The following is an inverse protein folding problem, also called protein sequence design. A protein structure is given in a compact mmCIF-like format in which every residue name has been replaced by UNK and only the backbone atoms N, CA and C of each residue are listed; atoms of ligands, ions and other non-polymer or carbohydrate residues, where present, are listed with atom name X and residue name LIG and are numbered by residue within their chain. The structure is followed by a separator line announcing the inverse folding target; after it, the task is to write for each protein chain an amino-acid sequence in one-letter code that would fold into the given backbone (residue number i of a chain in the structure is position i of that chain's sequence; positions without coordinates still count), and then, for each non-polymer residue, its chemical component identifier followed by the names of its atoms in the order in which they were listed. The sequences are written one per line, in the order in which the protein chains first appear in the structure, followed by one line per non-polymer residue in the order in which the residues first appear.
data_IF_444840158370
#
_entry.id   IF_444840158370
#
_cell.length_a   1.000
_cell.length_b   1.000
_cell.length_c   1.000
_cell.angle_alpha   90.00
_cell.angle_beta   90.00
_cell.angle_gamma   90.00
#
_symmetry.space_group_name_H-M   'P 1'
#
loop_
_entity.id
_entity.type
_entity.pdbx_description
1 polymer ?
#
# COMPACT_ATOMS: atom_id res chain seq x y z
N UNK A 1 -17.90 -21.89 14.08
CA UNK A 1 -16.71 -20.71 14.37
C UNK A 1 -15.55 -21.18 13.47
N UNK A 2 -15.44 -20.14 12.89
CA UNK A 2 -14.28 -20.64 12.08
C UNK A 2 -12.91 -20.50 12.57
N UNK A 3 -12.63 -21.39 12.18
CA UNK A 3 -10.98 -22.23 13.09
C UNK A 3 -9.84 -21.04 12.10
N UNK A 4 -9.19 -20.56 13.23
CA UNK A 4 -8.38 -19.44 12.85
C UNK A 4 -6.58 -19.51 13.45
N UNK A 5 -5.95 -19.40 12.32
CA UNK A 5 -4.57 -19.63 12.41
C UNK A 5 -4.18 -19.26 13.63
N UNK A 6 -2.81 -20.34 14.44
CA UNK A 6 -1.99 -19.77 15.53
C UNK A 6 -1.83 -19.09 15.85
N UNK A 7 -2.18 -17.84 16.81
CA UNK A 7 -1.24 -16.86 16.90
C UNK A 7 0.53 -16.62 17.33
N UNK A 8 0.67 -17.96 17.54
CA UNK A 8 2.18 -18.29 17.78
C UNK A 8 2.64 -18.57 16.70
N UNK A 9 2.05 -19.82 15.67
CA UNK A 9 2.17 -19.79 14.60
C UNK A 9 2.84 -18.61 13.90
N UNK A 10 1.79 -17.87 13.41
CA UNK A 10 1.46 -15.82 12.63
C UNK A 10 2.91 -15.34 13.35
N UNK A 11 3.16 -15.09 14.44
CA UNK A 11 4.29 -14.65 15.24
C UNK A 11 5.61 -14.91 14.92
N UNK A 12 5.92 -16.80 14.90
CA UNK A 12 7.29 -17.39 14.57
C UNK A 12 7.35 -16.81 13.14
N UNK A 13 6.50 -17.30 12.47
CA UNK A 13 6.25 -17.07 10.74
C UNK A 13 6.83 -15.33 10.80
N UNK A 14 6.33 -14.64 11.14
CA UNK A 14 6.90 -12.87 10.93
C UNK A 14 8.21 -12.58 11.83
N UNK A 15 8.33 -13.00 12.62
CA UNK A 15 9.71 -13.31 13.63
C UNK A 15 10.64 -13.40 12.29
N UNK A 16 10.57 -14.77 11.64
CA UNK A 16 11.35 -15.19 10.81
C UNK A 16 12.03 -14.83 9.47
N UNK A 17 10.43 -14.31 8.76
CA UNK A 17 10.83 -13.14 7.77
C UNK A 17 11.40 -11.94 8.32
N UNK A 18 10.78 -11.57 9.15
CA UNK A 18 11.52 -9.79 9.68
C UNK A 18 13.14 -10.06 10.09
N UNK A 19 13.51 -11.51 10.53
CA UNK A 19 15.33 -11.53 10.82
C UNK A 19 15.63 -11.61 9.22
N UNK A 20 14.87 -12.77 8.44
CA UNK A 20 15.33 -12.55 7.06
C UNK A 20 15.86 -11.44 6.58
N UNK A 21 14.89 -10.31 6.61
CA UNK A 21 14.70 -9.08 5.69
C UNK A 21 15.37 -8.20 6.62
N UNK A 22 16.33 -8.31 7.32
CA UNK A 22 17.07 -7.59 8.36
C UNK A 22 18.44 -7.69 7.98
N UNK A 23 18.79 -8.90 7.37
CA UNK A 23 19.75 -9.60 6.56
C UNK A 23 20.47 -8.75 5.61
N UNK A 24 19.61 -7.87 5.01
CA UNK A 24 20.00 -7.04 3.44
C UNK A 24 20.29 -5.60 3.59
N UNK A 25 20.95 -5.02 2.89
CA UNK A 25 21.62 -3.63 3.49
C UNK A 25 20.33 -2.62 2.63
N UNK A 26 20.51 -2.23 3.76
CA UNK A 26 19.55 -0.47 3.14
C UNK A 26 17.99 -0.81 4.23
N UNK A 27 17.97 -2.30 4.77
CA UNK A 27 16.39 -2.89 5.13
C UNK A 27 16.80 -2.68 6.41
N UNK A 28 15.73 -2.56 7.47
CA UNK A 28 15.52 -2.62 8.95
C UNK A 28 13.78 -3.05 8.78
N UNK A 29 13.62 -4.19 9.55
CA UNK A 29 12.55 -5.33 9.71
C UNK A 29 11.62 -5.47 10.64
N UNK A 30 11.11 -5.11 11.65
CA UNK A 30 10.80 -5.82 12.97
C UNK A 30 8.73 -6.02 12.52
N UNK A 31 8.88 -6.89 13.91
CA UNK A 31 7.30 -7.57 13.93
C UNK A 31 6.83 -6.28 14.93
N UNK A 32 5.92 -5.85 14.32
CA UNK A 32 4.44 -5.10 15.32
C UNK A 32 3.20 -5.73 15.52
N UNK A 33 2.91 -5.45 16.32
CA UNK A 33 2.11 -6.26 17.11
C UNK A 33 0.68 -5.06 16.90
N UNK A 34 -0.49 -5.23 16.15
CA UNK A 34 -1.60 -4.54 15.61
C UNK A 34 -2.68 -4.63 16.85
N UNK A 35 -3.68 -4.30 17.42
CA UNK A 35 -4.85 -4.37 18.42
C UNK A 35 -5.53 -4.61 17.40
N UNK A 36 -6.48 -6.23 17.32
CA UNK A 36 -7.86 -6.03 16.51
C UNK A 36 -8.80 -6.56 17.57
N UNK A 37 -10.20 -6.24 17.29
CA UNK A 37 -11.10 -6.63 18.00
C UNK A 37 -11.46 -7.90 18.09
N UNK A 38 -11.42 -8.86 17.20
CA UNK A 38 -10.68 -10.61 17.94
C UNK A 38 -10.10 -10.94 17.87
N UNK A 39 -8.74 -10.23 17.53
CA UNK A 39 -7.31 -11.14 18.19
C UNK A 39 -6.23 -9.64 17.37
N UNK A 40 -5.43 -10.04 18.38
CA UNK A 40 -4.16 -8.97 18.27
C UNK A 40 -3.38 -9.54 16.37
N UNK A 41 -2.94 -8.90 15.62
CA UNK A 41 -2.37 -9.33 14.27
C UNK A 41 -0.81 -8.73 14.60
N UNK A 42 0.22 -9.91 13.85
CA UNK A 42 1.55 -9.57 13.87
C UNK A 42 1.97 -9.50 12.22
N UNK A 43 2.41 -8.00 12.36
CA UNK A 43 2.75 -7.31 11.07
C UNK A 43 3.88 -7.11 10.82
N UNK A 44 4.55 -7.63 9.56
CA UNK A 44 5.96 -7.18 9.16
C UNK A 44 6.16 -5.90 8.80
N UNK A 45 6.83 -5.42 10.10
CA UNK A 45 7.17 -3.61 8.97
C UNK A 45 8.72 -3.67 8.96
N UNK A 46 8.36 -2.82 7.81
CA UNK A 46 10.22 -2.81 7.02
C UNK A 46 10.41 -1.39 6.67
N UNK A 47 11.41 -0.59 6.75
CA UNK A 47 12.42 0.58 6.63
C UNK A 47 12.80 0.30 5.11
N UNK A 48 12.89 0.56 4.51
CA UNK A 48 13.85 0.24 3.34
C UNK A 48 13.79 1.70 2.53
N UNK A 49 15.30 1.78 2.48
CA UNK A 49 15.78 2.75 1.02
C UNK A 49 15.00 2.55 -0.19
N UNK A 50 15.59 4.07 -1.05
CA UNK A 50 14.71 3.22 -1.73
C UNK A 50 15.57 2.69 -3.20
N UNK A 51 17.15 2.86 -3.35
CA UNK A 51 18.28 1.83 -3.29
C UNK A 51 18.37 0.64 -3.30
N UNK A 52 17.29 0.04 -1.65
CA UNK A 52 17.30 -1.28 -2.01
C UNK A 52 15.88 -1.88 -1.85
N UNK A 53 15.11 -1.04 -2.59
CA UNK A 53 13.55 -1.16 -2.71
C UNK A 53 13.41 -2.36 -3.51
N UNK A 54 14.12 -2.13 -4.93
CA UNK A 54 13.48 -3.00 -5.98
C UNK A 54 14.02 -4.35 -5.81
N UNK A 55 15.45 -4.65 -4.97
CA UNK A 55 15.93 -5.74 -4.52
C UNK A 55 14.83 -6.49 -3.14
N UNK A 56 14.44 -5.89 -2.89
CA UNK A 56 13.46 -6.15 -1.43
C UNK A 56 12.34 -6.84 -1.87
N UNK A 57 11.75 -6.05 -3.23
CA UNK A 57 10.73 -6.39 -3.44
C UNK A 57 10.56 -7.87 -4.66
N UNK A 58 11.84 -7.83 -4.81
CA UNK A 58 11.91 -9.46 -6.01
C UNK A 58 12.37 -10.68 -4.49
N UNK A 59 13.01 -10.17 -3.46
CA UNK A 59 13.02 -10.88 -2.85
C UNK A 59 11.69 -11.32 -1.86
N UNK A 60 10.77 -10.16 -1.58
CA UNK A 60 9.22 -10.88 -0.87
C UNK A 60 8.55 -11.11 -1.88
N UNK A 61 8.79 -11.52 -3.20
CA UNK A 61 8.08 -12.27 -4.27
C UNK A 61 7.98 -13.42 -4.21
N UNK A 62 9.93 -13.84 -4.40
CA UNK A 62 10.65 -15.05 -4.85
C UNK A 62 10.57 -15.98 -3.60
N UNK A 63 11.45 -15.56 -2.50
CA UNK A 63 11.79 -16.07 -1.13
C UNK A 63 10.63 -16.14 -0.25
N UNK A 64 9.54 -15.20 -0.30
CA UNK A 64 9.09 -15.02 1.09
C UNK A 64 7.47 -15.13 0.49
N UNK A 65 7.11 -15.77 -1.03
CA UNK A 65 5.95 -16.26 -1.08
C UNK A 65 4.98 -15.11 -1.60
N UNK A 66 5.57 -13.70 -1.16
CA UNK A 66 4.19 -13.15 -1.37
C UNK A 66 3.67 -12.79 -1.73
N UNK A 67 2.65 -13.00 -2.27
CA UNK A 67 1.21 -12.65 -3.23
C UNK A 67 0.64 -11.80 -3.35
N UNK A 68 0.23 -10.78 -2.98
CA UNK A 68 -0.64 -10.24 -2.85
C UNK A 68 -0.14 -8.04 -2.72
N UNK A 69 -0.23 -7.98 -3.75
CA UNK A 69 0.13 -6.29 -3.16
C UNK A 69 -1.53 -5.40 -3.09
N UNK A 70 -2.21 -5.42 -2.05
CA UNK A 70 -3.44 -4.77 -1.43
C UNK A 70 -3.47 -3.02 -1.75
N UNK A 71 -2.24 -2.48 -1.57
CA UNK A 71 -2.46 -1.07 -1.35
C UNK A 71 -1.07 -0.59 -1.61
N UNK A 72 -0.50 0.67 -2.30
CA UNK A 72 0.26 1.24 -2.33
C UNK A 72 0.01 3.15 -2.09
N UNK A 73 0.81 3.32 -1.21
CA UNK A 73 0.15 4.92 -0.95
C UNK A 73 1.46 6.28 -0.31
N UNK A 74 1.52 7.28 -1.60
CA UNK A 74 2.22 8.12 -1.35
C UNK A 74 2.21 8.98 0.07
N UNK A 75 2.89 9.63 0.25
CA UNK A 75 3.09 10.68 1.39
C UNK A 75 3.84 11.66 1.17
N UNK A 76 3.59 12.69 0.85
CA UNK A 76 4.56 14.14 0.97
C UNK A 76 4.41 14.31 2.50
N UNK A 77 5.86 14.76 2.90
CA UNK A 77 5.95 15.11 4.42
C UNK A 77 5.86 16.59 4.42
N UNK A 78 4.85 17.68 5.71
CA UNK A 78 5.36 18.86 5.46
C UNK A 78 6.89 19.43 5.64
N UNK A 79 7.05 20.81 5.07
CA UNK A 79 8.82 21.02 5.25
C UNK A 79 8.96 20.96 6.95
N UNK A 80 10.33 20.71 7.25
CA UNK A 80 10.58 20.68 8.43
C UNK A 80 10.93 19.55 8.97
N UNK A 81 10.11 18.04 8.06
CA UNK A 81 10.08 17.11 8.56
C UNK A 81 12.10 16.27 8.25
N UNK A 82 12.51 15.75 9.67
CA UNK A 82 14.05 15.74 9.62
C UNK A 82 14.80 14.63 8.93
N UNK A 83 13.67 13.58 8.53
CA UNK A 83 14.15 12.58 7.81
C UNK A 83 13.97 11.87 6.67
N UNK A 84 13.14 12.55 5.80
CA UNK A 84 11.91 12.48 4.95
C UNK A 84 11.04 13.31 4.73
N UNK A 85 10.72 13.91 3.07
CA UNK A 85 10.28 14.53 2.43
C UNK A 85 8.95 13.68 1.89
N UNK A 86 9.41 12.68 1.29
CA UNK A 86 8.22 11.71 0.75
C UNK A 86 9.16 10.08 1.44
N UNK A 87 7.28 9.88 1.15
CA UNK A 87 7.30 8.33 1.54
C UNK A 87 6.40 7.76 1.03
N UNK A 88 6.51 6.57 0.27
CA UNK A 88 5.98 5.23 0.01
C UNK A 88 5.46 4.17 0.48
N UNK A 89 4.53 4.21 1.01
CA UNK A 89 3.71 2.66 1.88
C UNK A 89 2.92 1.63 0.73
N UNK A 90 4.13 0.77 0.82
CA UNK A 90 3.30 -0.38 0.00
C UNK A 90 2.44 -1.50 1.53
N UNK A 91 1.55 -2.01 1.05
CA UNK A 91 0.98 -3.19 1.79
C UNK A 91 0.64 -4.38 1.04
N UNK A 92 1.33 -5.19 1.72
CA UNK A 92 1.31 -6.51 1.13
C UNK A 92 0.49 -7.91 1.69
N UNK A 93 0.10 -8.77 1.18
CA UNK A 93 -0.21 -10.09 2.13
C UNK A 93 0.50 -11.01 1.48
N UNK A 94 0.71 -11.80 2.42
CA UNK A 94 1.44 -13.89 1.76
C UNK A 94 0.21 -14.41 2.41
N UNK A 95 -0.60 -14.83 1.16
CA UNK A 95 -2.31 -15.13 1.28
C UNK A 95 -1.54 -16.88 2.05
N UNK A 96 -0.35 -17.19 1.72
CA UNK A 96 -0.37 -18.77 2.32
C UNK A 96 -0.88 -19.50 1.26
N UNK A 97 -1.17 -19.40 -0.33
CA UNK A 97 -2.16 -19.91 -1.33
C UNK A 97 -1.63 -21.08 -1.74
N UNK A 98 -1.57 -22.59 -1.73
CA UNK A 98 -0.63 -23.23 -2.53
C UNK A 98 -1.77 -23.45 -3.81
N UNK A 99 -0.98 -24.05 -5.20
CA UNK A 99 -1.62 -24.42 -6.35
C UNK A 99 -2.65 -25.86 -5.46
N UNK A 100 -4.05 -25.81 -6.37
CA UNK A 100 -4.84 -26.92 -5.80
C UNK A 100 -4.66 -27.86 -6.70
N UNK A 101 -4.61 -29.10 -6.30
CA UNK A 101 -4.59 -30.35 -6.60
C UNK A 101 -5.05 -30.36 -7.97
N UNK A 102 -5.23 -31.24 -8.75
CA UNK A 102 -5.71 -31.53 -10.22
C UNK A 102 -6.11 -33.24 -10.15
N UNK A 103 -7.28 -33.54 -9.86
CA UNK A 103 -7.80 -34.97 -9.93
C UNK A 103 -8.83 -35.08 -10.95
N UNK A 104 -8.30 -36.03 -12.16
CA UNK A 104 -9.06 -36.38 -13.19
C UNK A 104 -9.03 -35.61 -13.67
N UNK A 105 -8.61 -34.00 -14.14
CA UNK A 105 -8.76 -32.68 -14.87
C UNK A 105 -9.66 -31.65 -13.96
N UNK A 106 -9.75 -31.90 -12.49
CA UNK A 106 -10.79 -31.27 -12.13
C UNK A 106 -9.65 -30.67 -10.88
N UNK A 107 -9.93 -29.22 -10.84
CA UNK A 107 -9.44 -28.63 -9.83
C UNK A 107 -10.09 -29.02 -8.68
N UNK A 108 -9.05 -29.37 -7.39
CA UNK A 108 -9.77 -29.65 -6.20
C UNK A 108 -9.71 -28.45 -4.87
N UNK A 109 -10.74 -28.28 -4.39
CA UNK A 109 -10.38 -27.10 -2.86
C UNK A 109 -9.69 -27.66 -2.52
N UNK A 110 -8.46 -27.37 -1.68
CA UNK A 110 -7.49 -27.06 -1.14
C UNK A 110 -8.44 -26.49 0.52
N UNK A 111 -8.27 -27.61 1.60
CA UNK A 111 -9.23 -27.26 3.16
C UNK A 111 -7.85 -27.70 3.61
N UNK A 112 -7.03 -26.81 4.51
CA UNK A 112 -6.27 -26.85 4.82
C UNK A 112 -6.70 -26.65 6.33
N UNK A 113 -6.52 -27.49 7.25
CA UNK A 113 -7.06 -26.40 8.48
C UNK A 113 -5.90 -25.50 9.14
N UNK A 114 -6.51 -24.26 9.62
CA UNK A 114 -5.47 -23.18 9.50
C UNK A 114 -4.40 -23.47 10.88
N UNK A 115 -4.96 -24.05 12.14
CA UNK A 115 -4.00 -24.31 12.66
C UNK A 115 -2.76 -25.39 12.98
N UNK A 116 -3.08 -26.09 11.41
CA UNK A 116 -1.92 -26.79 11.40
C UNK A 116 -1.00 -25.79 9.90
N UNK A 117 -0.80 -24.94 10.01
CA UNK A 117 -0.32 -23.98 8.53
C UNK A 117 1.42 -23.99 9.48
N UNK A 118 1.99 -24.05 8.77
CA UNK A 118 3.86 -23.66 9.32
C UNK A 118 4.20 -22.72 8.25
N UNK A 119 5.53 -22.19 8.37
CA UNK A 119 6.50 -21.63 7.53
C UNK A 119 6.12 -20.68 6.64
N UNK A 120 5.97 -20.82 5.13
CA UNK A 120 5.38 -20.09 4.36
C UNK A 120 3.82 -20.31 3.69
N UNK A 121 3.01 -21.27 4.38
CA UNK A 121 1.82 -21.69 4.34
C UNK A 121 1.16 -20.67 5.37
N UNK A 122 1.59 -20.20 6.23
CA UNK A 122 0.90 -19.14 7.09
C UNK A 122 0.81 -17.59 6.73
N UNK A 123 -0.46 -17.41 7.17
CA UNK A 123 -0.71 -15.77 6.02
C UNK A 123 -0.30 -14.57 6.89
N UNK A 124 0.61 -14.01 6.37
CA UNK A 124 1.21 -12.55 6.75
C UNK A 124 0.40 -11.25 6.14
N UNK A 125 0.74 -10.53 7.21
CA UNK A 125 0.86 -8.81 6.54
C UNK A 125 2.42 -8.61 6.46
N UNK A 126 2.39 -8.03 5.63
CA UNK A 126 3.57 -7.05 5.43
C UNK A 126 3.46 -5.68 5.24
N UNK A 127 4.40 -4.95 5.84
CA UNK A 127 3.93 -3.09 5.39
C UNK A 127 5.38 -2.98 5.36
N UNK A 128 5.77 -2.17 3.76
CA UNK A 128 6.86 -1.72 3.50
C UNK A 128 7.04 -0.27 3.82
N UNK A 129 7.52 0.45 4.16
CA UNK A 129 8.29 2.10 3.85
C UNK A 129 9.16 2.31 3.37
N UNK A 130 9.24 2.52 2.53
CA UNK A 130 9.95 3.34 1.08
C UNK A 130 10.14 4.87 1.23
N UNK A 131 11.21 5.43 2.14
CA UNK A 131 11.79 7.02 2.38
C UNK A 131 12.66 7.47 1.24
N UNK A 132 11.92 8.35 0.73
CA UNK A 132 12.28 8.96 -0.42
C UNK A 132 12.91 10.38 -0.04
N UNK A 133 14.67 10.56 -0.25
CA UNK A 133 15.27 11.75 0.21
C UNK A 133 14.23 13.16 -0.43
N UNK A 134 14.55 14.65 0.17
CA UNK A 134 14.52 15.20 -0.11
C UNK A 134 14.73 15.64 -1.98
N UNK A 135 13.62 15.51 -2.91
CA UNK A 135 13.67 16.28 -4.15
C UNK A 135 12.90 16.59 -4.61
N UNK A 136 12.65 17.54 -5.91
CA UNK A 136 11.63 17.87 -6.64
C UNK A 136 10.96 17.36 -7.17
N UNK A 137 11.62 15.94 -7.25
CA UNK A 137 11.28 15.10 -8.54
C UNK A 137 11.78 13.64 -8.05
N UNK A 138 10.49 13.59 -6.67
CA UNK A 138 10.79 12.18 -6.38
C UNK A 138 10.48 11.04 -6.71
N UNK A 139 11.27 9.57 -7.05
CA UNK A 139 11.30 8.53 -7.64
C UNK A 139 11.58 7.44 -7.11
N UNK A 140 10.95 6.41 -7.48
CA UNK A 140 10.76 5.14 -6.66
C UNK A 140 11.06 3.67 -7.93
N UNK A 141 11.30 3.19 -7.46
CA UNK A 141 11.19 1.70 -8.55
C UNK A 141 10.01 1.20 -8.77
N UNK A 142 9.29 1.10 -9.71
CA UNK A 142 8.01 0.74 -10.26
C UNK A 142 8.05 -1.31 -9.71
N UNK A 143 7.02 -1.60 -9.29
CA UNK A 143 6.48 -3.08 -8.59
C UNK A 143 5.48 -3.24 -9.75
N UNK A 144 4.93 -2.95 -10.44
CA UNK A 144 3.61 -3.54 -11.44
C UNK A 144 4.17 -4.69 -12.10
N UNK A 145 5.54 -5.07 -12.64
CA UNK A 145 5.62 -6.02 -13.43
C UNK A 145 5.65 -7.21 -12.20
N UNK A 146 5.85 -7.24 -10.87
CA UNK A 146 6.43 -7.67 -10.12
C UNK A 146 4.87 -8.62 -9.37
N UNK A 147 3.61 -7.40 -9.05
CA UNK A 147 2.04 -7.33 -8.96
C UNK A 147 1.41 -6.64 -9.61
N UNK A 148 0.49 -7.49 -10.38
CA UNK A 148 -0.71 -6.93 -11.48
C UNK A 148 -1.26 -5.95 -10.47
N UNK A 149 -1.77 -6.03 -9.30
CA UNK A 149 -2.48 -5.13 -8.19
C UNK A 149 -1.60 -3.59 -8.29
N UNK A 150 -0.53 -3.80 -8.68
CA UNK A 150 0.42 -2.28 -8.46
C UNK A 150 0.21 -1.49 -9.05
N UNK A 151 -0.12 -1.81 -10.95
CA UNK A 151 0.06 -1.03 -12.01
C UNK A 151 -1.40 0.78 -11.30
N UNK A 152 -2.49 0.15 -10.78
CA UNK A 152 -3.55 0.87 -10.29
C UNK A 152 -2.77 1.69 -9.19
N UNK A 153 -2.48 1.43 -8.23
CA UNK A 153 -2.20 1.74 -6.95
C UNK A 153 -1.36 2.69 -7.20
N UNK A 154 0.06 1.85 -7.89
CA UNK A 154 1.32 3.41 -8.55
C UNK A 154 0.76 4.31 -9.57
N UNK A 155 -0.69 4.23 -10.35
CA UNK A 155 -0.85 5.27 -11.14
C UNK A 155 -1.77 5.57 -9.85
N UNK A 156 -2.55 6.02 -9.16
CA UNK A 156 -3.26 6.83 -7.91
C UNK A 156 -2.30 7.21 -7.04
N UNK A 157 -1.00 6.97 -7.02
CA UNK A 157 -0.28 7.32 -6.29
C UNK A 157 0.58 8.54 -6.58
N UNK A 158 0.87 8.18 -7.93
CA UNK A 158 1.54 9.30 -8.53
C UNK A 158 0.75 10.79 -9.35
N UNK A 159 -0.81 10.19 -9.31
CA UNK A 159 -2.06 11.04 -9.63
C UNK A 159 -1.76 12.21 -9.13
N UNK A 160 -1.95 11.89 -7.40
CA UNK A 160 -2.84 12.58 -6.74
C UNK A 160 -1.25 13.06 -5.93
N UNK A 161 -0.33 12.62 -5.55
CA UNK A 161 0.91 13.20 -4.51
C UNK A 161 2.17 13.86 -5.49
N UNK A 162 2.16 12.65 -6.98
CA UNK A 162 3.35 13.01 -7.83
C UNK A 162 4.85 12.62 -7.64
N UNK A 163 4.24 10.90 -6.98
CA UNK A 163 5.83 10.61 -7.18
C UNK A 163 5.75 9.60 -8.47
N UNK A 164 7.11 9.34 -8.46
CA UNK A 164 7.10 8.97 -10.42
C UNK A 164 7.64 7.63 -10.07
N UNK A 165 7.21 6.53 -10.79
CA UNK A 165 7.31 5.12 -10.43
C UNK A 165 8.19 4.71 -11.78
N UNK A 166 9.68 4.93 -11.50
CA UNK A 166 10.36 4.38 -12.91
C UNK A 166 10.34 2.99 -12.87
N UNK A 167 10.07 2.50 -14.72
CA UNK A 167 9.97 1.31 -14.67
C UNK A 167 8.84 1.38 -15.40
N UNK A 168 7.18 1.74 -14.60
CA UNK A 168 6.22 1.45 -14.95
C UNK A 168 5.84 2.00 -16.24
N UNK A 169 4.84 0.52 -16.95
CA UNK A 169 4.63 0.94 -18.10
C UNK A 169 2.80 1.57 -18.69
N UNK A 170 2.93 3.18 -19.12
CA UNK A 170 1.58 2.83 -19.08
C UNK A 170 1.17 3.95 -17.69
N UNK A 171 1.89 4.48 -17.47
CA UNK A 171 1.42 5.82 -16.43
C UNK A 171 0.78 6.99 -16.73
N UNK A 172 -0.15 7.22 -16.63
CA UNK A 172 -1.26 8.49 -16.62
C UNK A 172 -1.74 8.79 -15.73
N UNK A 173 -2.63 9.51 -15.90
CA UNK A 173 -4.19 9.82 -14.85
C UNK A 173 -4.98 9.16 -14.58
N UNK A 174 -5.81 8.80 -13.52
CA UNK A 174 -6.27 7.90 -13.73
C UNK A 174 -8.21 8.44 -11.82
N UNK A 175 -7.69 9.20 -11.76
CA UNK A 175 -8.74 9.80 -10.35
C UNK A 175 -8.97 11.65 -11.22
N UNK A 176 -7.73 12.21 -11.63
CA UNK A 176 -7.42 13.71 -12.17
C UNK A 176 -8.17 14.01 -13.29
N UNK A 177 -8.93 14.83 -13.61
CA UNK A 177 -8.92 14.79 -15.03
C UNK A 177 -7.88 14.95 -15.91
N UNK A 178 -7.83 14.50 -17.35
CA UNK A 178 -6.84 14.60 -18.32
C UNK A 178 -5.88 15.97 -18.36
N UNK A 179 -7.25 16.58 -18.31
CA UNK A 179 -6.95 18.34 -18.66
C UNK A 179 -6.12 19.06 -17.70
N UNK A 180 -6.11 18.52 -16.38
CA UNK A 180 -5.14 19.11 -15.13
C UNK A 180 -4.19 18.81 -15.43
N UNK A 181 -3.46 20.33 -15.06
CA UNK A 181 -2.31 21.13 -15.77
C UNK A 181 -0.90 19.93 -14.89
N UNK A 182 -0.20 19.67 -15.68
CA UNK A 182 1.44 18.80 -15.45
C UNK A 182 2.08 19.76 -14.19
N UNK A 183 2.30 18.92 -13.50
CA UNK A 183 2.53 18.88 -12.25
C UNK A 183 1.88 19.01 -11.03
N UNK A 184 0.82 19.52 -11.54
CA UNK A 184 -0.73 19.69 -10.16
C UNK A 184 -1.11 18.21 -9.48
N UNK A 185 -0.51 18.14 -8.29
CA UNK A 185 -0.72 16.93 -7.47
C UNK A 185 -1.57 17.48 -6.26
N UNK A 186 -2.78 17.04 -6.18
CA UNK A 186 -3.37 17.59 -5.36
C UNK A 186 -3.36 17.21 -3.65
N UNK A 187 -2.58 16.26 -3.37
CA UNK A 187 -2.08 15.64 -2.19
C UNK A 187 -0.67 16.03 -1.75
N UNK A 188 -0.42 16.94 -2.55
CA UNK A 188 0.80 17.94 -2.02
C UNK A 188 1.00 18.93 -1.04
N UNK A 189 2.17 19.24 -0.28
CA UNK A 189 1.24 20.15 0.82
C UNK A 189 1.88 21.46 0.45
N UNK A 190 2.13 21.88 -0.54
CA UNK A 190 2.09 23.22 -0.83
C UNK A 190 0.64 23.37 -1.94
N UNK A 191 0.06 22.43 -2.15
CA UNK A 191 -1.69 22.32 -2.34
C UNK A 191 -2.26 22.65 -1.13
N UNK A 192 -2.36 24.23 -0.76
CA UNK A 192 -3.63 24.20 0.69
C UNK A 192 -4.76 24.17 -0.34
N UNK A 193 -5.77 23.45 0.80
CA UNK A 193 -7.05 22.91 0.35
C UNK A 193 -7.70 24.58 0.70
N UNK A 194 -8.62 25.20 -0.63
CA UNK A 194 -8.66 26.56 -0.29
C UNK A 194 -10.38 25.84 0.87
N UNK A 195 -10.34 26.12 2.16
CA UNK A 195 -11.51 26.35 2.66
C UNK A 195 -12.49 27.28 1.74
N UNK A 196 -13.17 26.37 1.04
CA UNK A 196 -13.75 27.08 -0.33
C UNK A 196 -14.93 27.25 1.60
N UNK A 197 -15.81 28.64 1.69
CA UNK A 197 -17.00 28.40 2.52
C UNK A 197 -17.84 27.89 1.38
N UNK A 198 -18.75 26.81 2.91
CA UNK A 198 -19.43 25.72 2.18
C UNK A 198 -20.58 26.71 0.76
N UNK A 199 -20.84 27.66 0.99
CA UNK A 199 -21.09 28.57 -0.48
C UNK A 199 -20.98 28.51 -1.66
N UNK A 200 -19.42 28.61 -1.34
CA UNK A 200 -18.39 28.14 -3.30
C UNK A 200 -18.95 26.66 -3.39
N UNK A 201 -18.65 25.55 -2.62
CA UNK A 201 -18.57 24.21 -2.90
C UNK A 201 -20.16 23.81 -3.46
N UNK A 202 -21.27 24.57 -2.93
CA UNK A 202 -22.55 24.24 -3.65
C UNK A 202 -22.25 25.14 -5.20
N UNK A 203 -22.21 26.34 -5.38
CA UNK A 203 -21.77 26.98 -6.63
C UNK A 203 -21.37 26.45 -7.73
N UNK A 204 -20.17 25.48 -7.67
CA UNK A 204 -19.57 25.13 -8.62
C UNK A 204 -19.81 23.52 -9.15
N UNK A 205 -20.98 23.09 -8.30
CA UNK A 205 -21.34 21.99 -8.39
C UNK A 205 -22.77 22.40 -9.62
N UNK A 206 -22.64 22.15 -10.27
CA UNK A 206 -23.69 21.89 -11.45
C UNK A 206 -25.06 21.31 -11.56
N UNK A 207 -25.33 21.54 -10.78
CA UNK A 207 -27.14 20.92 -10.67
C UNK A 207 -27.88 20.23 -9.09
N UNK A 208 -26.82 20.83 -8.60
CA UNK A 208 -27.16 20.96 -7.15
C UNK A 208 -27.57 22.71 -6.48
N UNK A 209 -28.63 22.65 -6.66
CA UNK A 209 -29.02 23.93 -6.18
C UNK A 209 -29.82 24.60 -5.42
N UNK A 210 -29.36 23.58 -3.93
CA UNK A 210 -29.26 23.90 -2.96
C UNK A 210 -28.12 24.56 -2.21
N UNK A 211 -28.29 25.99 -2.14
CA UNK A 211 -26.77 26.88 -1.01
C UNK A 211 -27.45 25.91 0.35
N UNK A 212 -26.56 26.00 1.19
CA UNK A 212 -26.84 25.58 2.38
C UNK A 212 -27.43 26.54 3.09
N UNK A 213 -27.51 28.49 2.48
CA UNK A 213 -28.23 29.22 3.08
C UNK A 213 -29.61 28.93 3.08
N UNK A 214 -29.91 28.38 1.69
CA UNK A 214 -31.20 28.20 1.68
C UNK A 214 -31.72 27.10 2.35
N UNK A 215 -30.91 25.83 3.00
CA UNK A 215 -31.39 25.39 3.78
C UNK A 215 -32.30 25.40 5.33
N UNK A 216 -32.03 26.83 5.83
CA UNK A 216 -31.92 27.07 6.66
C UNK A 216 -33.46 28.19 6.66
N UNK A 217 -34.10 27.66 5.15
CA UNK A 217 -35.11 29.29 4.86
C UNK A 217 -36.41 28.37 4.51
N UNK A 218 -36.26 27.09 4.56
CA UNK A 218 -37.45 25.40 4.28
C UNK A 218 -38.12 25.86 5.71
N UNK A 219 -39.44 26.79 5.36
CA UNK A 219 -40.69 26.88 6.68
C UNK A 219 -41.67 25.63 6.53
#
# INVERSE_FOLDING_TARGET
MGKVVSTSSQKSAAEAMASALSSMDGVDAEVSERKSVTSPRNIVSVDCSVESWRILAECLRVEHDVDYCSMITGIHWPEGSPDKNWEVIYHFMRMGVTDPPVIDGMVQPIVKDPTTLEGKEVPLEIEVRVAIPESRDPKVASVQDIWVGADWNEKETWDLVGIDFEGHVGMRRVLQPHETPVGFHPLQKQHKLRYHDFEEMYDDAQGFLRKPSDAGKIK
#
